data_IF_717832963722
#
_entry.id   IF_717832963722
#
_cell.length_a   1.000
_cell.length_b   1.000
_cell.length_c   1.000
_cell.angle_alpha   90.00
_cell.angle_beta   90.00
_cell.angle_gamma   90.00
#
_symmetry.space_group_name_H-M   'P 1'
#
loop_
_entity.id
_entity.type
_entity.pdbx_description
1 polymer ?
#
# COMPACT_ATOMS: atom_id res chain seq x y z
N UNK A 1 -2.42 -8.45 31.25
CA UNK A 1 -2.17 -10.08 30.27
C UNK A 1 -3.33 -10.60 29.87
N UNK A 2 -3.77 -11.06 28.73
CA UNK A 2 -5.09 -11.91 28.31
C UNK A 2 -4.41 -12.51 27.52
N UNK A 3 -4.71 -13.79 27.67
CA UNK A 3 -4.64 -15.29 27.27
C UNK A 3 -5.53 -15.53 25.85
N UNK A 4 -5.03 -15.92 24.50
CA UNK A 4 -5.98 -15.98 23.66
C UNK A 4 -6.78 -17.94 23.73
N UNK A 5 -8.28 -17.46 23.84
CA UNK A 5 -8.64 -18.44 24.10
C UNK A 5 -9.32 -19.07 22.80
N UNK A 6 -9.86 -18.65 21.77
CA UNK A 6 -10.36 -18.58 20.60
C UNK A 6 -9.95 -17.79 19.56
N UNK A 7 -9.78 -18.48 18.63
CA UNK A 7 -9.28 -18.51 16.66
C UNK A 7 -10.02 -19.11 16.34
N UNK A 8 -11.07 -18.03 15.18
CA UNK A 8 -11.73 -18.13 14.06
C UNK A 8 -11.72 -17.62 12.84
N UNK A 9 -11.45 -18.35 11.96
CA UNK A 9 -11.54 -18.10 10.39
C UNK A 9 -12.73 -18.35 9.42
N UNK A 10 -12.69 -17.12 9.04
CA UNK A 10 -13.70 -17.57 7.61
C UNK A 10 -13.80 -16.49 6.34
N UNK A 11 -14.30 -17.44 5.03
CA UNK A 11 -14.00 -16.93 4.12
C UNK A 11 -15.03 -16.03 3.72
N UNK A 12 -14.69 -14.54 3.54
CA UNK A 12 -15.39 -13.00 2.89
C UNK A 12 -14.65 -13.11 1.70
N UNK A 13 -15.67 -11.66 1.13
CA UNK A 13 -15.47 -11.27 -0.12
C UNK A 13 -14.64 -9.65 0.07
N UNK A 14 -13.94 -9.95 -1.03
CA UNK A 14 -12.83 -8.92 -1.61
C UNK A 14 -13.63 -7.32 -1.96
N UNK A 15 -12.73 -6.47 -2.19
CA UNK A 15 -13.70 -5.49 -3.19
C UNK A 15 -13.92 -5.21 -4.72
N UNK A 16 -13.06 -6.67 -5.26
CA UNK A 16 -13.37 -7.35 -6.42
C UNK A 16 -14.12 -8.25 -6.66
N UNK A 17 -14.80 -8.90 -5.59
CA UNK A 17 -15.88 -9.89 -5.31
C UNK A 17 -14.75 -11.64 -5.50
N UNK A 18 -13.74 -11.50 -5.21
CA UNK A 18 -12.95 -12.58 -4.82
C UNK A 18 -13.13 -13.17 -2.79
N UNK A 19 -12.39 -14.30 -2.84
CA UNK A 19 -12.93 -14.20 -1.74
C UNK A 19 -11.63 -13.97 -1.08
N UNK A 20 -11.80 -14.06 0.37
CA UNK A 20 -10.72 -13.31 1.39
C UNK A 20 -10.62 -14.26 2.55
N UNK A 21 -9.71 -14.12 3.35
CA UNK A 21 -9.97 -14.17 4.72
C UNK A 21 -10.09 -13.57 5.94
N UNK A 22 -10.93 -13.74 6.40
CA UNK A 22 -11.40 -12.86 7.80
C UNK A 22 -10.83 -13.79 9.25
N UNK A 23 -10.20 -13.03 10.02
CA UNK A 23 -10.11 -13.96 11.24
C UNK A 23 -10.58 -13.43 12.67
N UNK A 24 -10.99 -13.83 13.30
CA UNK A 24 -11.55 -13.38 14.97
C UNK A 24 -11.14 -14.40 16.06
N UNK A 25 -10.31 -13.56 16.86
CA UNK A 25 -9.63 -14.01 18.15
C UNK A 25 -10.64 -13.73 19.45
N UNK A 26 -10.90 -14.37 20.02
CA UNK A 26 -11.12 -13.64 21.63
C UNK A 26 -9.97 -14.61 22.57
N UNK A 27 -9.73 -12.77 23.45
CA UNK A 27 -9.26 -13.39 24.96
C UNK A 27 -9.91 -13.81 25.88
N UNK A 28 -9.20 -14.51 27.07
CA UNK A 28 -9.81 -14.72 28.25
C UNK A 28 -10.74 -13.49 29.44
N UNK A 29 -10.65 -12.57 28.87
CA UNK A 29 -11.04 -11.10 29.51
C UNK A 29 -12.41 -10.58 28.68
N UNK A 30 -12.74 -11.64 27.77
CA UNK A 30 -14.06 -11.18 26.68
C UNK A 30 -13.44 -9.85 25.54
N UNK A 31 -12.11 -9.55 25.72
CA UNK A 31 -11.82 -8.74 24.28
C UNK A 31 -11.36 -9.32 23.01
N UNK A 32 -11.83 -8.65 22.10
CA UNK A 32 -11.79 -9.41 20.52
C UNK A 32 -11.35 -9.01 19.77
N UNK A 33 -11.02 -9.44 18.87
CA UNK A 33 -10.48 -8.70 17.42
C UNK A 33 -10.90 -9.17 15.99
N UNK A 34 -10.80 -8.34 15.24
CA UNK A 34 -11.38 -8.81 14.20
C UNK A 34 -10.31 -8.46 12.52
N UNK A 35 -9.95 -9.15 12.04
CA UNK A 35 -9.30 -8.45 10.53
C UNK A 35 -9.21 -9.62 9.54
N UNK A 36 -9.89 -8.67 8.52
CA UNK A 36 -9.72 -9.65 6.82
C UNK A 36 -8.50 -8.96 5.92
N UNK A 37 -8.14 -9.72 5.40
CA UNK A 37 -6.86 -9.96 4.51
C UNK A 37 -7.11 -9.26 3.27
N UNK A 38 -6.39 -8.08 2.59
CA UNK A 38 -6.82 -7.86 1.90
C UNK A 38 -5.47 -8.54 0.29
N UNK A 39 -5.73 -8.60 -1.00
CA UNK A 39 -5.38 -9.22 -2.02
C UNK A 39 -4.94 -8.60 -3.43
N UNK A 40 -3.94 -9.05 -3.64
CA UNK A 40 -3.26 -8.25 -4.96
C UNK A 40 -3.64 -8.09 -6.10
N UNK A 41 -3.38 -7.97 -7.15
CA UNK A 41 -3.98 -7.75 -8.60
C UNK A 41 -2.72 -8.27 -9.61
N UNK A 42 -1.41 -6.90 -9.10
CA UNK A 42 0.09 -7.61 -9.30
C UNK A 42 0.48 -7.67 -8.15
N UNK A 43 1.03 -8.88 -8.49
CA UNK A 43 2.37 -9.48 -7.52
C UNK A 43 3.45 -9.58 -7.49
N UNK A 44 4.42 -9.19 -6.76
CA UNK A 44 6.02 -9.34 -6.57
C UNK A 44 6.35 -10.58 -6.85
N UNK A 45 7.35 -10.81 -7.87
CA UNK A 45 7.62 -12.22 -7.70
C UNK A 45 8.39 -13.00 -6.16
N UNK A 46 8.49 -12.22 -5.54
CA UNK A 46 9.33 -12.82 -3.65
C UNK A 46 8.07 -12.49 -2.80
N UNK A 47 7.13 -12.12 -3.12
CA UNK A 47 5.64 -11.97 -2.32
C UNK A 47 5.62 -13.37 -1.47
N UNK A 48 5.50 -13.26 -0.12
CA UNK A 48 4.71 -14.58 0.92
C UNK A 48 3.83 -15.53 -0.02
N UNK A 49 3.76 -16.21 -0.01
CA UNK A 49 2.11 -17.05 -0.43
C UNK A 49 0.71 -16.87 -0.06
N UNK A 50 0.18 -15.93 -1.20
CA UNK A 50 -1.53 -16.10 -0.90
C UNK A 50 -2.09 -17.37 -1.26
N UNK A 51 -2.35 -18.42 0.34
CA UNK A 51 -2.60 -19.56 -0.54
C UNK A 51 -4.04 -19.49 -0.89
N UNK A 52 -4.70 -19.83 -1.92
CA UNK A 52 -5.93 -20.83 -3.23
C UNK A 52 -6.30 -21.98 -3.02
N UNK A 53 -7.35 -22.12 -2.77
CA UNK A 53 -7.95 -23.77 -3.32
C UNK A 53 -7.77 -24.35 -4.72
N UNK A 54 -7.78 -23.26 -5.96
CA UNK A 54 -7.25 -23.53 -6.85
C UNK A 54 -8.61 -24.34 -7.73
N UNK A 55 -9.47 -24.65 -6.81
CA UNK A 55 -10.11 -25.30 -7.06
C UNK A 55 -11.50 -24.59 -8.03
N UNK A 56 -11.30 -24.97 -9.39
CA UNK A 56 -12.17 -24.05 -10.34
C UNK A 56 -14.10 -24.30 -10.60
N UNK A 57 -13.90 -25.08 -9.30
CA UNK A 57 -15.65 -25.16 -9.53
C UNK A 57 -16.31 -24.29 -7.92
N UNK A 58 -15.65 -23.75 -7.96
CA UNK A 58 -15.66 -22.65 -6.31
C UNK A 58 -14.46 -21.69 -7.08
N UNK A 59 -15.68 -20.45 -6.75
CA UNK A 59 -15.18 -19.14 -7.35
C UNK A 59 -13.53 -18.89 -8.34
N UNK A 60 -13.89 -19.87 -9.40
CA UNK A 60 -13.09 -19.90 -10.71
C UNK A 60 -11.47 -20.49 -9.84
N UNK A 61 -11.46 -21.16 -9.12
CA UNK A 61 -10.15 -21.59 -8.78
C UNK A 61 -9.52 -20.38 -7.61
N UNK A 62 -10.30 -19.18 -6.90
CA UNK A 62 -9.55 -18.44 -6.37
C UNK A 62 -9.94 -18.19 -4.79
N UNK A 63 -10.93 -19.57 -4.68
CA UNK A 63 -11.31 -19.83 -3.24
C UNK A 63 -10.44 -20.02 -2.23
N UNK A 64 -10.30 -19.85 -0.98
CA UNK A 64 -9.67 -19.34 0.39
C UNK A 64 -10.15 -21.08 1.65
N UNK A 65 -10.54 -21.48 1.19
CA UNK A 65 -11.12 -22.69 1.93
C UNK A 65 -10.08 -23.15 2.92
N UNK A 66 -9.26 -23.68 2.31
CA UNK A 66 -7.80 -24.09 2.79
C UNK A 66 -7.28 -23.59 3.74
N UNK A 67 -7.01 -22.55 3.22
CA UNK A 67 -6.61 -20.98 4.37
C UNK A 67 -7.42 -21.09 5.67
N UNK A 68 -8.74 -20.95 5.47
CA UNK A 68 -9.23 -20.62 6.32
C UNK A 68 -9.36 -21.82 7.08
N UNK A 69 -9.56 -23.53 6.47
CA UNK A 69 -9.07 -24.36 7.60
C UNK A 69 -7.97 -24.49 7.96
N UNK A 70 -6.56 -23.79 7.65
CA UNK A 70 -5.62 -23.53 8.39
C UNK A 70 -5.64 -22.46 9.45
N UNK A 71 -6.28 -21.89 9.88
CA UNK A 71 -6.61 -21.08 10.38
C UNK A 71 -7.79 -21.24 12.09
N UNK A 72 -8.78 -22.65 11.32
CA UNK A 72 -9.81 -23.15 12.07
C UNK A 72 -9.04 -24.36 12.78
N UNK A 73 -7.54 -24.71 12.36
CA UNK A 73 -6.64 -25.58 13.07
C UNK A 73 -5.52 -25.41 13.59
N UNK A 74 -4.67 -25.73 12.99
CA UNK A 74 -3.20 -25.85 12.92
C UNK A 74 -2.43 -24.05 13.25
N UNK A 75 -3.26 -23.01 13.01
CA UNK A 75 -2.75 -21.76 13.52
C UNK A 75 -4.16 -21.65 15.03
N UNK A 76 -4.79 -22.09 14.93
CA UNK A 76 -5.48 -22.10 16.74
C UNK A 76 -5.02 -22.88 17.44
N UNK A 77 -4.41 -24.23 17.45
CA UNK A 77 -3.43 -24.98 18.08
C UNK A 77 -2.12 -24.26 18.30
N UNK A 78 -1.30 -23.46 17.77
CA UNK A 78 -0.25 -22.84 18.32
C UNK A 78 -0.62 -21.55 18.67
N UNK A 79 -1.75 -20.88 18.83
CA UNK A 79 -2.07 -19.83 19.55
C UNK A 79 -2.89 -19.78 20.70
N UNK A 80 -3.57 -20.79 20.85
CA UNK A 80 -4.96 -21.03 21.86
C UNK A 80 -3.70 -21.22 22.99
N UNK A 81 -3.52 -20.12 24.26
CA UNK A 81 -2.59 -20.39 25.43
C UNK A 81 -1.61 -19.16 25.61
N UNK A 82 -1.34 -18.78 24.80
CA UNK A 82 -0.47 -18.05 24.24
C UNK A 82 -0.86 -16.42 24.48
N UNK A 83 -0.11 -16.00 25.31
CA UNK A 83 -0.38 -14.18 26.02
C UNK A 83 -0.66 -13.32 24.23
N UNK A 84 -1.41 -12.62 24.58
CA UNK A 84 -1.91 -12.12 23.01
C UNK A 84 -0.74 -10.40 22.79
N UNK A 85 -1.05 -9.42 24.26
CA UNK A 85 0.18 -8.53 24.24
C UNK A 85 1.58 -8.92 23.85
N UNK A 86 1.92 -10.26 23.52
CA UNK A 86 3.57 -10.80 23.01
C UNK A 86 3.38 -11.24 21.79
N UNK A 87 2.69 -10.14 20.92
CA UNK A 87 2.71 -10.22 18.89
C UNK A 87 4.00 -10.94 18.51
N UNK A 88 5.18 -10.23 19.35
CA UNK A 88 6.10 -11.63 18.71
C UNK A 88 6.38 -12.70 18.61
N UNK A 89 6.26 -13.41 19.83
CA UNK A 89 5.65 -14.85 20.39
C UNK A 89 4.53 -15.07 19.89
N UNK A 90 3.60 -14.62 19.50
CA UNK A 90 2.70 -14.84 18.66
C UNK A 90 2.54 -15.17 16.69
N UNK A 91 3.24 -14.43 16.42
CA UNK A 91 3.74 -14.01 15.07
C UNK A 91 4.74 -15.40 14.41
N UNK A 92 5.88 -15.45 15.54
CA UNK A 92 6.84 -16.46 15.51
C UNK A 92 6.41 -18.05 15.68
N UNK A 93 5.62 -18.08 16.69
CA UNK A 93 4.65 -19.51 16.47
C UNK A 93 3.98 -19.76 15.43
N UNK A 94 3.34 -18.66 14.41
CA UNK A 94 2.85 -19.57 13.35
C UNK A 94 3.57 -19.30 12.31
N UNK A 95 4.81 -18.72 12.27
CA UNK A 95 6.17 -18.98 11.06
C UNK A 95 6.65 -20.11 11.51
N UNK A 96 6.93 -20.16 12.65
CA UNK A 96 7.67 -22.08 12.89
C UNK A 96 6.67 -23.03 12.70
N UNK A 97 5.62 -22.95 13.15
CA UNK A 97 4.41 -23.56 12.93
C UNK A 97 4.19 -23.74 11.01
N UNK A 98 4.01 -22.82 10.38
CA UNK A 98 4.30 -23.14 8.49
C UNK A 98 5.74 -23.63 8.78
N UNK A 99 7.16 -23.48 8.75
CA UNK A 99 8.14 -23.67 8.49
C UNK A 99 8.68 -23.77 7.00
N UNK A 100 7.96 -22.86 6.33
CA UNK A 100 8.39 -22.17 4.85
C UNK A 100 8.93 -20.81 4.90
N UNK A 101 9.57 -20.66 3.87
CA UNK A 101 10.69 -19.85 3.80
C UNK A 101 9.44 -18.35 3.38
N UNK A 102 8.54 -18.45 2.75
CA UNK A 102 7.27 -17.52 2.14
C UNK A 102 6.04 -18.09 2.37
N UNK A 103 5.73 -18.67 3.60
CA UNK A 103 4.73 -19.20 4.05
C UNK A 103 3.70 -19.98 3.30
N UNK A 104 3.96 -21.10 2.84
CA UNK A 104 3.29 -22.09 1.71
C UNK A 104 3.00 -22.62 2.14
N UNK A 105 2.80 -23.23 3.19
CA UNK A 105 1.98 -23.94 4.50
C UNK A 105 0.67 -23.91 4.86
N UNK A 106 0.73 -22.72 4.85
CA UNK A 106 -0.59 -22.33 5.97
C UNK A 106 -1.50 -21.02 4.95
N UNK A 107 -0.23 -20.39 4.13
CA UNK A 107 -0.43 -19.20 3.43
C UNK A 107 -0.29 -18.02 3.99
N UNK A 108 0.55 -17.00 3.63
CA UNK A 108 0.25 -15.48 4.64
C UNK A 108 -1.08 -14.99 4.52
N UNK A 109 -2.06 -15.71 3.79
CA UNK A 109 -3.51 -14.96 4.42
C UNK A 109 -3.91 -14.87 5.29
N UNK A 110 -3.97 -16.57 5.80
CA UNK A 110 -4.12 -17.05 6.89
C UNK A 110 -3.61 -16.65 8.16
N UNK A 111 -2.00 -16.56 8.17
CA UNK A 111 -0.78 -16.31 9.11
C UNK A 111 -1.39 -14.82 9.40
N UNK A 112 -1.62 -13.73 8.40
CA UNK A 112 -1.74 -12.05 8.80
C UNK A 112 -3.32 -12.10 9.59
N UNK A 113 -3.62 -12.64 8.97
CA UNK A 113 -5.45 -12.63 9.36
C UNK A 113 -5.36 -12.59 11.15
N UNK A 114 -4.84 -13.54 11.51
CA UNK A 114 -4.52 -14.60 13.13
C UNK A 114 -3.52 -12.86 13.57
N UNK A 115 -2.47 -12.37 12.88
CA UNK A 115 -1.60 -11.60 13.27
C UNK A 115 -1.98 -10.79 14.02
N UNK A 116 -2.98 -10.11 12.68
CA UNK A 116 -3.77 -8.77 12.81
C UNK A 116 -5.17 -8.75 14.14
N UNK A 117 -5.47 -10.04 13.78
CA UNK A 117 -6.73 -9.60 14.87
C UNK A 117 -6.39 -9.87 16.52
N UNK A 118 -5.33 -10.80 16.62
CA UNK A 118 -4.49 -11.02 17.83
C UNK A 118 -4.12 -9.37 17.88
N UNK A 119 -3.45 -8.28 17.36
CA UNK A 119 -3.02 -7.00 18.07
C UNK A 119 -4.05 -6.91 18.14
N UNK A 120 -5.05 -6.68 17.51
CA UNK A 120 -6.86 -5.59 17.77
C UNK A 120 -7.14 -6.30 19.11
N UNK A 121 -7.40 -7.61 19.12
CA UNK A 121 -7.68 -8.17 20.35
C UNK A 121 -6.89 -7.72 22.03
N UNK A 122 -5.59 -7.61 21.66
CA UNK A 122 -4.66 -7.04 22.79
C UNK A 122 -4.98 -5.66 22.78
N UNK A 123 -5.11 -5.00 22.02
CA UNK A 123 -5.63 -3.40 22.07
C UNK A 123 -6.79 -3.30 22.57
N UNK A 124 -7.74 -3.60 22.56
CA UNK A 124 -9.02 -3.73 22.98
C UNK A 124 -8.89 -4.47 24.56
N UNK A 125 -8.12 -5.39 24.90
CA UNK A 125 -7.73 -5.78 26.07
C UNK A 125 -6.82 -4.33 27.11
N UNK A 126 -6.09 -3.71 26.24
CA UNK A 126 -5.35 -2.61 27.11
C UNK A 126 -6.26 -1.33 26.98
N UNK A 127 -7.39 -1.71 26.61
CA UNK A 127 -8.61 -0.64 26.75
C UNK A 127 -7.55 0.63 25.25
N UNK A 128 -7.06 0.50 24.33
CA UNK A 128 -6.23 1.50 23.80
C UNK A 128 -6.91 1.36 22.59
N UNK A 129 -6.96 2.27 21.49
CA UNK A 129 -7.09 2.36 20.07
C UNK A 129 -5.89 1.59 19.31
N UNK A 130 -5.83 1.18 18.44
CA UNK A 130 -5.07 0.01 17.69
C UNK A 130 -3.77 1.15 17.64
N UNK A 131 -3.98 2.11 16.69
CA UNK A 131 -2.54 2.83 16.83
C UNK A 131 -1.64 3.48 18.27
N UNK A 132 -2.12 3.78 18.62
CA UNK A 132 -1.79 3.85 20.32
C UNK A 132 -0.99 2.64 20.49
N UNK A 133 -1.95 1.53 20.30
CA UNK A 133 -1.34 0.00 20.95
C UNK A 133 -0.08 -0.15 20.33
N UNK A 134 0.13 -0.22 19.04
CA UNK A 134 1.32 -0.21 17.90
C UNK A 134 2.20 0.98 18.28
N UNK A 135 2.31 1.94 18.85
CA UNK A 135 3.07 2.94 18.48
C UNK A 135 3.15 3.79 19.83
N UNK A 136 2.81 2.98 20.55
CA UNK A 136 2.98 4.01 21.84
C UNK A 136 2.54 5.57 22.19
N UNK A 137 3.08 6.04 23.67
CA UNK A 137 3.09 7.50 23.72
C UNK A 137 3.57 8.11 22.37
N UNK A 138 3.86 7.65 21.26
CA UNK A 138 3.95 9.19 20.44
C UNK A 138 3.87 8.78 19.40
N UNK A 139 2.75 7.92 18.86
CA UNK A 139 1.72 7.93 17.79
C UNK A 139 0.63 9.23 17.35
N UNK A 140 1.07 10.24 16.86
CA UNK A 140 0.56 11.41 16.60
C UNK A 140 0.57 11.86 15.48
N UNK A 141 1.40 11.34 14.07
CA UNK A 141 1.48 11.57 12.82
C UNK A 141 0.45 11.50 11.76
N UNK A 142 -0.27 12.18 11.04
CA UNK A 142 -1.41 12.01 10.26
C UNK A 142 -0.57 12.18 9.19
N UNK A 143 -0.74 11.18 8.41
CA UNK A 143 -0.30 10.78 7.40
C UNK A 143 -0.37 11.65 5.94
N UNK A 144 0.35 12.22 5.28
CA UNK A 144 0.04 12.66 3.54
C UNK A 144 -0.68 11.65 2.76
N UNK A 145 -1.67 11.80 2.42
CA UNK A 145 -2.31 10.69 1.28
C UNK A 145 -1.74 10.76 -0.06
N UNK A 146 -1.59 9.43 -0.42
CA UNK A 146 -1.14 9.41 -2.30
C UNK A 146 -2.63 9.13 -3.00
N UNK A 147 -2.92 9.67 -3.24
CA UNK A 147 -4.41 9.20 -3.81
C UNK A 147 -4.75 9.38 -4.88
N UNK A 148 -4.40 8.20 -5.82
CA UNK A 148 -4.79 7.22 -6.71
C UNK A 148 -6.03 7.64 -7.95
N UNK A 149 -6.19 8.87 -8.33
CA UNK A 149 -7.24 9.86 -9.32
C UNK A 149 -7.39 9.54 -10.75
N UNK A 150 -5.98 8.49 -11.16
CA UNK A 150 -6.48 8.43 -12.32
C UNK A 150 -5.67 6.79 -12.74
N UNK A 151 -5.72 6.19 -13.11
CA UNK A 151 -5.88 4.37 -13.19
C UNK A 151 -5.46 4.34 -15.05
N UNK A 152 -3.91 3.21 -15.33
CA UNK A 152 -3.89 2.83 -16.46
C UNK A 152 -3.48 1.18 -16.04
N UNK A 153 -2.35 0.81 -16.62
CA UNK A 153 -1.86 -0.41 -16.90
C UNK A 153 -2.85 -1.95 -16.23
N UNK A 154 -2.50 -3.21 -15.74
CA UNK A 154 -3.00 -3.92 -15.05
C UNK A 154 -4.64 -3.46 -14.58
N UNK A 155 -4.66 -1.87 -13.53
CA UNK A 155 -5.48 -1.64 -12.74
C UNK A 155 -6.65 -1.06 -13.75
N UNK A 156 -6.65 -1.17 -15.42
CA UNK A 156 -7.81 -0.53 -15.67
C UNK A 156 -7.69 -0.96 -17.46
N UNK A 157 -8.89 -1.14 -18.22
CA UNK A 157 -8.87 -1.36 -19.46
C UNK A 157 -8.61 -0.31 -20.37
N UNK A 158 -7.37 0.20 -20.37
CA UNK A 158 -7.30 0.99 -21.20
C UNK A 158 -6.11 0.79 -22.15
N UNK A 159 -5.65 1.79 -22.75
CA UNK A 159 -3.98 2.05 -23.00
C UNK A 159 -3.61 3.12 -22.49
N UNK A 160 -2.87 3.17 -21.25
CA UNK A 160 -2.26 3.44 -20.38
C UNK A 160 -1.26 2.90 -20.34
N UNK A 161 -0.04 2.93 -20.09
CA UNK A 161 0.89 1.87 -19.97
C UNK A 161 1.06 1.65 -18.11
N UNK A 162 1.24 3.01 -17.78
CA UNK A 162 1.48 3.47 -16.38
C UNK A 162 0.47 2.95 -15.85
N UNK A 163 0.46 2.75 -14.49
CA UNK A 163 -0.62 2.02 -13.38
C UNK A 163 -1.50 2.59 -12.40
N UNK A 164 -0.53 4.04 -12.03
CA UNK A 164 -1.28 4.46 -11.11
C UNK A 164 -0.90 6.51 -11.67
N UNK A 165 -1.89 7.43 -11.00
CA UNK A 165 -1.45 9.08 -10.95
C UNK A 165 -2.10 9.46 -9.82
N UNK A 166 -1.20 9.62 -8.86
CA UNK A 166 -1.51 10.28 -7.56
C UNK A 166 -1.70 11.73 -7.54
N UNK A 167 -2.47 12.13 -6.58
CA UNK A 167 -2.58 13.24 -5.59
C UNK A 167 -1.76 13.41 -4.43
N UNK A 168 -0.90 14.62 -3.91
CA UNK A 168 -0.70 14.58 -2.49
C UNK A 168 -0.64 15.87 -2.01
N UNK A 169 -1.88 16.10 -1.21
CA UNK A 169 -2.06 17.40 -0.71
C UNK A 169 -1.22 18.03 0.54
N UNK A 170 0.12 17.97 -0.37
CA UNK A 170 1.25 18.47 1.12
C UNK A 170 1.13 19.82 1.66
N UNK A 171 0.31 21.27 1.27
CA UNK A 171 0.10 22.00 1.22
C UNK A 171 -1.43 22.36 2.33
N UNK A 172 -2.06 21.19 2.52
CA UNK A 172 -3.10 20.70 3.60
C UNK A 172 -2.66 21.27 5.26
N UNK A 173 -3.54 21.95 5.73
CA UNK A 173 -3.02 22.00 7.47
C UNK A 173 -3.17 21.03 7.95
N UNK A 174 -4.58 19.90 7.94
CA UNK A 174 -5.10 18.88 8.43
C UNK A 174 -5.19 17.78 7.61
N UNK A 175 -5.69 16.75 8.23
CA UNK A 175 -5.71 15.47 7.90
C UNK A 175 -7.30 15.67 6.97
N UNK A 176 -7.97 16.37 7.35
CA UNK A 176 -9.53 16.44 7.21
C UNK A 176 -9.74 17.02 5.86
N UNK A 177 -8.66 18.59 6.04
CA UNK A 177 -8.74 19.50 5.25
C UNK A 177 -7.94 18.33 3.91
N UNK A 178 -6.75 18.08 3.37
CA UNK A 178 -6.20 16.95 2.66
C UNK A 178 -6.97 16.51 2.25
N UNK A 179 -8.11 15.41 2.83
CA UNK A 179 -9.02 14.59 2.37
C UNK A 179 -10.47 15.53 1.50
N UNK A 180 -10.36 16.72 1.92
CA UNK A 180 -11.34 17.61 1.12
C UNK A 180 -10.77 18.07 -0.04
N UNK A 181 -9.51 18.66 -0.64
CA UNK A 181 -9.13 19.00 -1.30
C UNK A 181 -8.78 17.76 -2.37
N UNK A 182 -8.41 16.97 -1.81
CA UNK A 182 -8.31 15.35 -2.68
C UNK A 182 -9.86 14.89 -3.34
N UNK A 183 -11.09 15.27 -2.64
CA UNK A 183 -12.58 15.23 -3.14
C UNK A 183 -12.28 16.12 -3.94
N UNK A 184 -12.32 17.42 -3.90
CA UNK A 184 -13.10 18.61 -4.77
C UNK A 184 -11.98 18.36 -6.00
N UNK A 185 -10.60 18.01 -6.20
CA UNK A 185 -9.74 17.64 -7.24
C UNK A 185 -10.72 16.45 -8.28
N UNK A 186 -10.53 15.48 -7.34
CA UNK A 186 -11.15 13.90 -7.87
C UNK A 186 -12.70 14.61 -8.70
N UNK A 187 -13.48 15.32 -7.91
CA UNK A 187 -14.77 15.75 -8.74
C UNK A 187 -14.10 16.72 -9.49
N UNK A 188 -13.47 17.66 -9.91
CA UNK A 188 -13.24 18.50 -11.00
C UNK A 188 -12.78 17.82 -12.00
N UNK A 189 -11.53 16.36 -12.05
CA UNK A 189 -11.31 16.00 -12.99
C UNK A 189 -12.11 15.13 -13.40
N UNK A 190 -13.04 14.48 -13.01
CA UNK A 190 -14.53 13.76 -13.57
C UNK A 190 -15.16 14.70 -14.60
N UNK A 191 -15.55 15.94 -14.44
CA UNK A 191 -16.06 17.14 -15.24
C UNK A 191 -14.80 17.32 -16.07
N UNK A 192 -13.67 17.65 -16.36
CA UNK A 192 -12.62 17.76 -17.37
C UNK A 192 -12.94 16.57 -18.31
N UNK A 193 -12.75 15.79 -17.36
CA UNK A 193 -12.92 14.10 -18.64
C UNK A 193 -14.12 13.98 -19.31
N UNK A 194 -14.67 14.18 -18.84
CA UNK A 194 -16.47 14.66 -19.51
C UNK A 194 -16.34 15.29 -20.61
N UNK A 195 -15.84 16.66 -20.37
CA UNK A 195 -15.52 17.78 -21.11
C UNK A 195 -15.01 17.63 -22.17
N UNK A 196 -14.12 16.79 -21.98
CA UNK A 196 -13.18 16.32 -22.81
C UNK A 196 -13.42 15.04 -23.93
N UNK A 197 -14.76 14.35 -23.37
CA UNK A 197 -15.13 13.34 -24.29
C UNK A 197 -14.89 12.06 -24.25
N UNK A 198 -14.03 12.11 -22.58
CA UNK A 198 -13.71 10.96 -21.87
C UNK A 198 -14.53 10.08 -21.07
N UNK A 199 -14.44 8.90 -20.70
CA UNK A 199 -15.38 7.70 -20.26
C UNK A 199 -14.82 8.43 -18.90
N UNK A 200 -15.97 7.77 -17.99
CA UNK A 200 -16.15 8.32 -16.47
C UNK A 200 -16.16 6.92 -15.43
N UNK A 201 -15.47 5.86 -16.00
CA UNK A 201 -15.00 4.37 -15.71
C UNK A 201 -14.39 4.51 -14.68
N UNK A 202 -13.78 3.75 -13.56
CA UNK A 202 -12.87 4.03 -12.77
C UNK A 202 -12.44 2.52 -12.72
N UNK A 203 -11.20 2.52 -12.11
CA UNK A 203 -10.56 1.08 -12.01
C UNK A 203 -10.25 0.51 -10.62
N UNK A 204 -9.98 -0.31 -10.07
CA UNK A 204 -10.31 -1.02 -8.75
C UNK A 204 -9.95 -0.44 -7.78
N UNK A 205 -9.30 0.56 -8.05
CA UNK A 205 -8.76 1.81 -6.89
C UNK A 205 -9.44 2.86 -6.81
N UNK A 206 -10.93 3.28 -7.82
CA UNK A 206 -11.25 4.06 -7.50
C UNK A 206 -11.04 5.64 -8.57
N UNK A 207 -9.52 5.44 -8.88
CA UNK A 207 -9.41 6.08 -10.00
C UNK A 207 -9.75 5.93 -11.54
N UNK A 208 -10.07 6.96 -12.03
CA UNK A 208 -10.79 7.17 -13.38
C UNK A 208 -9.65 6.40 -14.88
N UNK A 209 -10.59 5.96 -15.62
CA UNK A 209 -9.83 4.85 -16.25
C UNK A 209 -10.15 5.27 -18.18
N UNK A 210 -9.58 6.43 -18.30
CA UNK A 210 -9.73 7.31 -19.66
C UNK A 210 -8.95 6.63 -20.79
N UNK A 211 -9.18 6.45 -22.08
CA UNK A 211 -7.96 5.74 -22.84
C UNK A 211 -7.51 7.22 -23.57
N UNK A 212 -6.01 7.39 -23.13
CA UNK A 212 -5.56 8.91 -23.78
C UNK A 212 -4.23 8.24 -24.34
N UNK A 213 -3.44 9.30 -25.15
CA UNK A 213 -2.60 8.80 -26.18
C UNK A 213 -1.41 8.55 -25.67
N UNK A 214 -0.71 9.44 -24.66
CA UNK A 214 0.29 9.11 -23.57
C UNK A 214 0.32 8.91 -22.33
N UNK A 215 1.39 8.11 -22.03
CA UNK A 215 1.28 8.28 -20.53
C UNK A 215 1.96 9.47 -19.75
N UNK A 216 2.32 10.54 -20.48
CA UNK A 216 2.35 12.09 -20.19
C UNK A 216 1.05 12.60 -19.81
N UNK A 217 -0.23 12.40 -20.94
CA UNK A 217 -1.35 13.15 -20.63
C UNK A 217 -2.07 12.99 -19.17
N UNK A 218 -2.19 12.29 -18.33
CA UNK A 218 -2.95 11.73 -17.23
C UNK A 218 -2.36 12.93 -16.56
N UNK A 219 -1.15 13.17 -16.54
CA UNK A 219 -0.54 14.65 -15.49
C UNK A 219 -1.09 15.85 -16.28
N UNK A 220 -1.21 15.84 -17.55
CA UNK A 220 -1.92 16.91 -18.20
C UNK A 220 -2.91 17.40 -17.56
N UNK A 221 -4.25 16.24 -17.67
CA UNK A 221 -5.12 16.78 -16.98
C UNK A 221 -5.44 16.50 -15.40
N UNK A 222 -4.64 16.35 -14.85
CA UNK A 222 -4.51 16.38 -13.34
C UNK A 222 -3.93 17.68 -13.09
N UNK A 223 -2.79 18.41 -13.79
CA UNK A 223 -2.71 19.56 -13.31
C UNK A 223 -4.26 20.54 -14.02
N UNK A 224 -4.63 20.18 -14.90
CA UNK A 224 -6.25 20.83 -15.48
C UNK A 224 -7.10 20.81 -14.22
N UNK A 225 -7.11 19.59 -13.43
CA UNK A 225 -8.01 19.03 -12.37
C UNK A 225 -7.72 20.19 -11.25
N UNK A 226 -6.52 20.28 -11.14
CA UNK A 226 -6.41 20.63 -9.89
C UNK A 226 -6.30 22.47 -9.47
N UNK A 227 -5.85 23.04 -11.01
CA UNK A 227 -5.84 24.40 -11.13
C UNK A 227 -7.61 25.20 -11.44
N UNK A 228 -8.77 24.39 -11.71
CA UNK A 228 -9.87 24.08 -11.77
C UNK A 228 -10.72 23.96 -10.23
N UNK A 229 -10.13 23.57 -9.40
CA UNK A 229 -10.20 23.50 -8.72
C UNK A 229 -9.70 24.35 -7.56
N UNK A 230 -9.26 25.39 -8.01
CA UNK A 230 -8.52 26.24 -7.13
C UNK A 230 -7.06 26.05 -6.19
N UNK A 231 -6.49 24.99 -6.67
CA UNK A 231 -5.41 24.16 -5.89
C UNK A 231 -4.29 24.23 -6.83
N UNK A 232 -3.19 24.59 -6.35
CA UNK A 232 -1.59 25.43 -6.96
C UNK A 232 -0.84 23.74 -7.12
N UNK A 233 -0.72 23.21 -8.25
CA UNK A 233 0.44 22.21 -8.86
C UNK A 233 1.65 22.81 -8.34
N UNK A 234 2.37 22.18 -7.80
CA UNK A 234 3.69 21.80 -6.94
C UNK A 234 3.85 23.15 -5.79
N UNK A 235 2.98 23.37 -5.01
CA UNK A 235 2.37 24.02 -3.59
C UNK A 235 1.88 23.50 -2.93
N UNK A 236 0.76 23.05 -3.27
CA UNK A 236 -0.38 22.90 -2.74
C UNK A 236 -0.41 21.35 -2.62
N UNK A 237 -0.46 20.83 -3.88
CA UNK A 237 -0.62 19.52 -4.49
C UNK A 237 0.83 19.22 -5.17
N UNK A 238 1.34 18.02 -4.40
CA UNK A 238 2.15 17.51 -5.89
C UNK A 238 1.72 16.19 -6.01
N UNK A 239 2.64 15.30 -7.33
CA UNK A 239 2.00 13.92 -8.17
C UNK A 239 2.94 13.65 -7.24
N UNK A 240 2.38 12.05 -7.54
CA UNK A 240 3.29 10.69 -7.79
C UNK A 240 2.80 9.65 -8.01
N UNK A 241 3.50 8.78 -8.98
CA UNK A 241 3.23 8.02 -9.75
C UNK A 241 3.55 6.10 -8.98
N UNK A 242 3.51 5.12 -10.05
CA UNK A 242 3.21 3.92 -10.31
C UNK A 242 2.90 3.46 -11.08
N UNK A 243 4.30 3.24 -11.92
CA UNK A 243 3.81 2.87 -13.31
C UNK A 243 4.07 1.08 -13.46
N UNK A 244 4.44 0.56 -11.95
CA UNK A 244 4.59 -1.22 -11.96
C UNK A 244 5.32 -1.23 -13.41
N UNK A 245 6.84 -1.03 -13.26
CA UNK A 245 7.54 -0.78 -14.35
C UNK A 245 7.77 -2.01 -14.59
N UNK A 246 7.76 -3.33 -13.82
CA UNK A 246 8.10 -4.81 -14.17
C UNK A 246 7.12 -5.24 -15.26
N UNK A 247 5.47 -5.20 -15.07
CA UNK A 247 4.66 -5.05 -15.86
C UNK A 247 4.65 -5.21 -17.19
N UNK A 248 6.03 -4.11 -17.80
CA UNK A 248 6.14 -3.80 -19.17
C UNK A 248 7.28 -4.49 -19.08
N UNK A 249 8.46 -4.57 -18.32
CA UNK A 249 9.69 -5.01 -18.87
C UNK A 249 10.04 -6.45 -19.19
N UNK A 250 10.73 -6.79 -20.60
CA UNK A 250 11.07 -7.57 -20.92
C UNK A 250 12.06 -8.23 -21.07
N UNK A 251 12.36 -8.76 -19.91
CA UNK A 251 13.72 -9.68 -19.58
C UNK A 251 14.41 -10.57 -20.30
N UNK A 252 13.74 -10.64 -21.34
CA UNK A 252 14.64 -11.48 -22.88
C UNK A 252 15.58 -10.62 -23.65
N UNK A 253 14.92 -9.39 -23.79
CA UNK A 253 15.49 -8.14 -24.52
C UNK A 253 16.15 -6.76 -23.11
N UNK A 254 16.12 -7.31 -22.56
CA UNK A 254 15.98 -5.95 -21.23
C UNK A 254 15.36 -4.92 -21.58
N UNK A 255 14.89 -4.62 -22.46
CA UNK A 255 14.08 -3.56 -22.35
C UNK A 255 12.21 -3.38 -22.27
N UNK A 256 12.30 -2.22 -21.72
CA UNK A 256 10.80 -1.26 -21.35
C UNK A 256 9.72 -1.42 -22.21
N UNK A 257 8.77 -2.09 -22.56
CA UNK A 257 8.11 -1.86 -23.79
C UNK A 257 6.39 -0.84 -23.31
N UNK A 258 6.64 0.28 -24.19
CA UNK A 258 5.48 0.97 -23.43
C UNK A 258 4.50 0.82 -25.16
N UNK A 259 3.69 -0.07 -24.80
CA UNK A 259 2.61 -0.42 -26.02
C UNK A 259 1.73 0.82 -26.52
N UNK A 260 1.54 1.49 -25.48
CA UNK A 260 0.41 2.57 -25.79
C UNK A 260 0.97 3.28 -26.25
N UNK A 261 2.99 3.92 -26.55
CA UNK A 261 3.74 4.48 -27.21
C UNK A 261 3.87 4.14 -28.14
N UNK A 262 4.41 2.73 -28.56
CA UNK A 262 4.76 2.02 -29.34
C UNK A 262 6.15 2.17 -29.44
N UNK A 263 6.99 2.48 -28.05
CA UNK A 263 8.02 2.28 -27.84
C UNK A 263 8.97 1.13 -26.84
N UNK A 264 9.75 1.33 -27.30
CA UNK A 264 10.74 0.38 -26.67
C UNK A 264 12.07 1.26 -25.93
N UNK A 265 12.66 1.11 -24.37
CA UNK A 265 13.28 1.53 -24.17
C UNK A 265 14.70 0.85 -23.51
N UNK A 266 15.54 0.77 -23.17
CA UNK A 266 16.67 0.40 -22.28
C UNK A 266 16.58 1.06 -20.87
N UNK A 267 17.35 0.53 -20.22
CA UNK A 267 17.26 1.29 -18.27
C UNK A 267 17.52 2.71 -18.38
N UNK A 268 18.64 2.68 -19.24
CA UNK A 268 19.43 4.43 -19.76
C UNK A 268 18.27 5.66 -19.98
N UNK A 269 17.71 4.84 -20.94
CA UNK A 269 16.68 6.02 -21.45
C UNK A 269 15.71 5.96 -21.02
N UNK A 270 15.02 4.72 -19.50
CA UNK A 270 13.95 5.08 -19.02
C UNK A 270 14.27 5.96 -17.81
N UNK A 271 15.49 6.13 -17.34
CA UNK A 271 16.22 6.60 -16.45
C UNK A 271 15.87 8.43 -17.29
N UNK A 272 16.41 8.64 -18.30
CA UNK A 272 15.85 9.69 -18.93
C UNK A 272 14.63 10.27 -19.06
N UNK A 273 13.96 9.29 -19.30
CA UNK A 273 11.89 9.79 -19.70
C UNK A 273 11.88 10.10 -17.94
N UNK A 274 12.41 9.18 -17.05
CA UNK A 274 11.38 9.78 -15.55
C UNK A 274 12.43 11.09 -15.08
N UNK A 275 13.53 11.39 -15.52
CA UNK A 275 13.85 13.25 -15.27
C UNK A 275 13.35 13.86 -16.44
N UNK A 276 13.05 13.48 -17.24
CA UNK A 276 12.19 14.72 -18.46
C UNK A 276 10.61 14.68 -17.97
N UNK A 277 10.07 13.53 -17.14
CA UNK A 277 9.10 14.07 -16.37
C UNK A 277 8.89 14.84 -15.31
N UNK A 278 9.89 14.62 -14.50
CA UNK A 278 9.96 14.72 -13.31
C UNK A 278 10.65 16.94 -13.19
N UNK A 279 11.13 16.90 -14.46
CA UNK A 279 11.40 17.94 -14.70
C UNK A 279 10.62 18.92 -15.16
N UNK A 280 9.27 18.50 -15.75
CA UNK A 280 8.12 19.11 -16.11
C UNK A 280 7.01 18.97 -15.66
N UNK A 281 6.59 18.41 -14.77
CA UNK A 281 5.79 18.04 -13.17
C UNK A 281 6.36 18.14 -12.28
N UNK A 282 5.19 18.55 -11.58
CA UNK A 282 5.48 18.67 -9.90
C UNK A 282 5.70 17.03 -9.19
N UNK A 283 6.49 16.25 -10.11
CA UNK A 283 6.53 14.60 -9.38
C UNK A 283 7.40 14.64 -8.53
N UNK A 284 6.98 13.82 -6.77
CA UNK A 284 7.68 13.65 -5.55
C UNK A 284 8.33 12.52 -5.53
N UNK A 285 7.36 11.63 -5.97
CA UNK A 285 7.07 10.17 -5.83
C UNK A 285 7.02 9.49 -6.99
N UNK A 286 7.90 8.58 -7.44
CA UNK A 286 7.33 7.42 -8.49
C UNK A 286 7.99 6.60 -7.52
N UNK A 287 7.21 4.96 -7.68
CA UNK A 287 7.29 3.96 -7.31
C UNK A 287 7.52 2.96 -8.01
N UNK A 288 8.13 2.06 -8.00
CA UNK A 288 8.88 1.15 -9.07
C UNK A 288 8.67 1.30 -10.84
N UNK A 289 9.29 2.65 -10.82
CA UNK A 289 10.37 3.16 -11.94
C UNK A 289 10.88 2.39 -12.96
N UNK A 290 11.59 1.14 -12.13
CA UNK A 290 12.39 0.26 -12.34
C UNK A 290 11.57 -0.77 -12.55
N UNK A 291 12.25 -2.21 -13.21
CA UNK A 291 11.60 -3.62 -13.04
C UNK A 291 12.08 -4.10 -11.69
N UNK A 292 11.77 -5.30 -11.05
CA UNK A 292 11.98 -5.39 -9.24
C UNK A 292 12.89 -6.04 -9.55
N UNK A 293 14.18 -6.68 -10.78
CA UNK A 293 14.95 -7.13 -10.76
C UNK A 293 16.49 -6.04 -11.55
N UNK A 294 15.77 -5.09 -11.71
CA UNK A 294 17.13 -4.20 -12.99
C UNK A 294 17.96 -3.51 -11.43
N UNK A 295 18.05 -4.07 -10.62
CA UNK A 295 19.21 -3.07 -9.51
C UNK A 295 20.33 -2.09 -10.31
N UNK A 296 20.73 -2.50 -11.47
CA UNK A 296 21.56 -1.49 -12.17
C UNK A 296 20.67 -0.10 -12.44
N UNK A 297 19.25 -0.44 -12.87
CA UNK A 297 18.30 0.64 -13.69
C UNK A 297 18.04 1.52 -12.39
N UNK A 298 17.81 0.44 -11.38
CA UNK A 298 17.45 1.23 -9.79
C UNK A 298 18.79 2.34 -9.72
N UNK A 299 19.66 1.58 -9.79
CA UNK A 299 21.24 2.37 -8.70
C UNK A 299 21.21 3.40 -9.75
N UNK A 300 21.02 3.65 -11.05
CA UNK A 300 20.92 4.79 -12.09
C UNK A 300 20.20 5.69 -12.07
N UNK A 301 19.17 5.56 -11.46
CA UNK A 301 17.54 6.24 -11.36
C UNK A 301 18.20 6.71 -9.84
N UNK A 302 18.38 5.95 -8.74
CA UNK A 302 18.65 6.83 -7.81
C UNK A 302 19.30 7.82 -7.74
N UNK A 303 21.25 7.38 -8.39
CA UNK A 303 21.98 8.68 -8.68
C UNK A 303 21.40 9.50 -9.47
N UNK A 304 20.57 9.58 -10.79
CA UNK A 304 20.21 10.75 -11.31
C UNK A 304 18.97 11.55 -10.62
N UNK A 305 18.21 11.32 -9.85
CA UNK A 305 17.04 12.31 -9.51
C UNK A 305 16.63 11.89 -8.26
N UNK A 306 16.81 10.80 -7.18
CA UNK A 306 16.68 10.38 -5.48
C UNK A 306 17.11 11.31 -4.55
N UNK A 307 18.45 12.42 -5.29
CA UNK A 307 18.18 13.49 -4.16
C UNK A 307 16.73 14.55 -3.90
N UNK A 308 15.78 14.31 -5.16
CA UNK A 308 14.91 15.38 -5.03
C UNK A 308 13.30 14.47 -5.73
N UNK A 309 13.49 13.25 -6.08
CA UNK A 309 12.37 12.62 -5.84
C UNK A 309 12.38 11.35 -4.81
N UNK A 310 10.95 11.10 -4.32
CA UNK A 310 11.12 9.98 -3.58
C UNK A 310 10.70 9.00 -4.70
N UNK A 311 12.20 7.90 -4.28
CA UNK A 311 11.53 6.51 -4.96
C UNK A 311 11.66 5.27 -4.59
N UNK A 312 10.02 4.60 -4.89
CA UNK A 312 9.77 3.62 -3.53
C UNK A 312 9.82 2.28 -4.38
N UNK A 313 10.29 1.59 -3.73
CA UNK A 313 10.41 0.08 -4.16
C UNK A 313 9.00 -0.84 -3.54
N UNK A 314 8.18 -1.42 -4.39
CA UNK A 314 7.32 -1.99 -4.44
C UNK A 314 7.60 -3.20 -4.00
N UNK A 315 7.81 -3.69 -5.55
CA UNK A 315 7.80 -4.48 -6.07
C UNK A 315 9.39 -5.08 -5.98
N UNK A 316 10.25 -4.33 -5.45
CA UNK A 316 11.65 -4.40 -5.26
C UNK A 316 11.35 -5.06 -4.03
N UNK A 317 10.86 -4.35 -2.95
CA UNK A 317 11.43 -5.02 -1.91
C UNK A 317 10.22 -5.52 -1.20
N UNK A 318 8.79 -5.89 -1.52
CA UNK A 318 7.90 -7.01 -1.06
C UNK A 318 7.84 -7.04 0.54
N UNK A 319 7.85 -5.83 0.98
CA UNK A 319 7.92 -5.53 2.48
C UNK A 319 9.18 -6.52 3.68
N UNK A 320 10.07 -7.05 2.71
CA UNK A 320 11.03 -7.99 3.15
C UNK A 320 12.11 -7.05 3.32
N UNK A 321 12.54 -7.26 4.59
CA UNK A 321 13.59 -6.98 5.37
C UNK A 321 15.13 -7.35 4.37
N UNK A 322 15.24 -8.34 4.04
CA UNK A 322 16.19 -8.80 3.28
C UNK A 322 16.66 -8.38 2.23
N UNK A 323 15.43 -8.27 1.06
CA UNK A 323 15.52 -7.45 0.07
C UNK A 323 16.04 -6.03 0.23
N UNK A 324 14.96 -5.07 1.12
CA UNK A 324 15.46 -3.72 1.46
C UNK A 324 16.64 -3.77 2.21
N UNK A 325 17.61 -4.73 2.98
CA UNK A 325 18.75 -4.59 3.07
C UNK A 325 19.47 -4.88 1.70
N UNK A 326 19.32 -5.23 0.65
CA UNK A 326 20.22 -5.25 -0.46
C UNK A 326 19.92 -3.76 -1.25
N UNK A 327 18.44 -3.34 -1.23
CA UNK A 327 18.90 -2.39 -2.14
C UNK A 327 19.44 -1.11 -0.95
N UNK A 328 19.55 -0.91 0.20
CA UNK A 328 20.04 0.11 1.25
C UNK A 328 21.96 -0.09 0.67
N UNK A 329 22.37 -1.57 0.35
CA UNK A 329 23.56 -1.82 0.01
C UNK A 329 24.37 -1.11 -1.36
N UNK A 330 22.88 -1.46 -2.14
CA UNK A 330 23.68 -1.02 -3.08
C UNK A 330 22.67 0.62 -3.94
N UNK A 331 22.72 1.58 -2.84
CA UNK A 331 21.80 2.62 -3.09
C UNK A 331 21.00 2.37 -3.89
N UNK A 332 19.84 1.45 -3.75
CA UNK A 332 18.84 1.40 -4.94
C UNK A 332 17.47 2.01 -4.05
N UNK A 333 16.52 2.81 -4.31
CA UNK A 333 15.78 3.36 -4.29
C UNK A 333 15.99 4.19 -2.85
N UNK A 334 14.89 4.88 -1.96
CA UNK A 334 15.18 5.75 -1.11
C UNK A 334 13.59 5.82 0.06
N UNK A 335 12.88 4.95 -0.53
CA UNK A 335 11.88 4.81 0.51
C UNK A 335 11.22 2.79 -0.19
N UNK A 336 10.31 2.79 0.76
CA UNK A 336 9.77 1.57 0.81
C UNK A 336 8.25 1.53 1.22
N UNK A 337 7.67 0.74 -0.17
CA UNK A 337 5.70 0.05 0.08
C UNK A 337 5.75 -0.54 1.20
N UNK A 338 4.80 -0.46 2.15
CA UNK A 338 5.05 -1.43 3.23
C UNK A 338 3.42 -2.01 3.04
N UNK A 339 2.53 -3.28 2.50
CA UNK A 339 2.07 -4.08 2.20
C UNK A 339 1.76 -5.23 3.58
N UNK A 340 1.29 -4.90 4.29
CA UNK A 340 1.22 -6.24 5.59
C UNK A 340 1.16 -7.73 5.01
N UNK A 341 0.54 -7.89 3.74
CA UNK A 341 0.51 -9.12 3.22
C UNK A 341 1.19 -9.83 2.38
N UNK A 342 1.89 -8.79 1.76
CA UNK A 342 3.25 -9.43 1.47
C UNK A 342 4.19 -9.96 2.05
N UNK A 343 4.27 -9.45 2.86
CA UNK A 343 5.72 -10.56 4.07
C UNK A 343 4.27 -11.60 5.46
N UNK A 344 3.55 -11.29 5.24
CA UNK A 344 2.58 -12.12 6.18
C UNK A 344 2.30 -11.88 8.03
N UNK A 345 2.74 -10.96 8.49
CA UNK A 345 2.80 -10.33 10.08
C UNK A 345 2.63 -9.25 10.35
N UNK A 346 2.28 -8.79 11.29
CA UNK A 346 2.47 -7.73 11.69
C UNK A 346 4.10 -7.31 11.91
N UNK A 347 4.60 -8.33 13.01
CA UNK A 347 6.06 -8.12 13.47
C UNK A 347 6.92 -7.61 12.53
N UNK A 348 6.82 -8.67 11.55
CA UNK A 348 7.96 -8.44 9.95
C UNK A 348 7.89 -7.28 9.41
N UNK A 349 6.38 -6.80 9.15
CA UNK A 349 6.02 -5.20 8.81
C UNK A 349 6.61 -3.98 9.77
N UNK A 350 6.25 -4.46 10.54
CA UNK A 350 7.28 -3.75 12.12
C UNK A 350 8.89 -3.27 11.34
N UNK A 351 9.95 -4.92 11.29
CA UNK A 351 11.10 -4.70 11.02
C UNK A 351 11.43 -4.49 9.75
N UNK A 352 10.61 -3.98 9.04
CA UNK A 352 11.04 -3.69 7.42
C UNK A 352 10.56 -2.08 7.53
N UNK A 353 9.64 -1.93 8.35
CA UNK A 353 9.54 -0.51 8.41
C UNK A 353 10.54 0.20 9.07
N UNK A 354 11.18 -0.53 10.36
CA UNK A 354 12.45 0.06 11.28
C UNK A 354 14.15 0.06 10.23
N UNK A 355 13.70 -1.31 9.91
CA UNK A 355 15.33 -1.51 8.87
C UNK A 355 15.29 -0.20 7.91
N UNK A 356 13.83 0.67 7.33
CA UNK A 356 13.92 1.70 6.25
C UNK A 356 14.46 2.61 7.13
N UNK A 357 13.67 3.15 8.23
CA UNK A 357 13.88 4.26 8.70
C UNK A 357 15.74 4.39 9.78
N UNK A 358 16.23 3.25 9.79
CA UNK A 358 17.31 3.82 10.18
C UNK A 358 18.04 3.57 8.91
N UNK A 359 18.30 3.38 7.64
CA UNK A 359 18.45 3.56 6.97
C UNK A 359 17.82 4.74 6.43
N UNK A 360 17.36 5.59 6.44
CA UNK A 360 17.28 6.87 6.24
C UNK A 360 16.06 6.58 5.10
N UNK A 361 15.81 6.05 5.02
CA UNK A 361 14.48 5.42 3.75
C UNK A 361 12.88 5.88 4.32
N UNK A 362 12.10 6.19 3.63
CA UNK A 362 11.11 6.94 3.87
C UNK A 362 9.87 5.74 4.26
N UNK A 363 9.01 5.69 4.35
CA UNK A 363 8.22 4.47 4.72
C UNK A 363 6.34 4.79 4.23
N UNK A 364 5.79 4.13 3.25
CA UNK A 364 4.78 4.25 2.71
C UNK A 364 3.85 2.92 3.07
N UNK A 365 2.97 3.13 3.82
CA UNK A 365 1.73 2.59 4.11
C UNK A 365 0.69 2.10 3.53
N UNK A 366 0.38 1.12 2.74
CA UNK A 366 -0.21 0.87 1.43
C UNK A 366 -1.42 -0.12 1.73
N UNK A 367 -2.38 -0.02 1.00
CA UNK A 367 -3.50 -1.05 0.88
C UNK A 367 -3.06 -2.10 -0.54
N UNK A 368 -4.15 -2.85 -0.83
CA UNK A 368 -3.88 -3.61 -1.86
C UNK A 368 -4.98 -2.96 -3.09
N UNK A 369 -5.19 -3.72 -4.57
CA UNK A 369 -5.94 -3.69 -5.67
C UNK A 369 -7.66 -4.28 -5.19
N UNK A 370 -6.80 -5.89 -4.01
CA UNK A 370 -8.14 -6.44 -3.48
C UNK A 370 -8.21 -5.85 -2.04
N UNK A 371 -9.36 -4.58 -1.73
CA UNK A 371 -9.18 -4.86 -0.52
C UNK A 371 -10.53 -4.86 0.71
N UNK A 372 -10.57 -4.78 1.24
CA UNK A 372 -11.87 -4.80 2.41
C UNK A 372 -12.31 -3.77 3.30
N UNK A 373 -13.29 -3.96 3.82
CA UNK A 373 -13.72 -2.78 4.89
C UNK A 373 -12.55 -2.76 5.90
N UNK A 374 -11.79 -3.54 6.15
CA UNK A 374 -10.87 -3.52 6.93
C UNK A 374 -9.75 -2.07 7.14
N UNK A 375 -9.72 -1.44 8.31
CA UNK A 375 -9.23 0.16 7.81
C UNK A 375 -7.77 -0.28 9.34
N UNK A 376 -7.42 -1.39 9.18
CA UNK A 376 -5.95 -1.30 10.18
C UNK A 376 -4.92 -1.00 9.49
N UNK A 377 -4.71 -0.51 8.41
CA UNK A 377 -3.54 0.41 7.38
C UNK A 377 -3.73 1.59 8.00
N UNK A 378 -4.83 2.43 8.87
CA UNK A 378 -4.97 3.58 8.93
C UNK A 378 -4.48 4.00 10.45
N UNK A 379 -4.38 2.90 11.43
CA UNK A 379 -4.23 2.76 12.94
C UNK A 379 -2.84 2.01 12.62
N UNK A 380 -2.26 1.52 11.92
CA UNK A 380 -0.52 0.67 11.88
C UNK A 380 0.12 2.33 11.22
N UNK A 381 -0.33 2.83 10.21
CA UNK A 381 0.87 4.43 9.46
C UNK A 381 0.52 5.55 10.96
N UNK A 382 -0.05 5.56 11.64
CA UNK A 382 -0.09 6.52 12.61
C UNK A 382 0.80 6.07 13.47
N UNK A 383 0.17 4.97 14.15
CA UNK A 383 1.08 3.93 15.11
C UNK A 383 2.72 4.18 14.83
N UNK A 384 3.45 3.76 14.11
CA UNK A 384 4.63 4.16 13.48
C UNK A 384 4.68 5.34 13.04
N UNK A 385 4.06 6.43 12.94
CA UNK A 385 4.62 7.42 12.10
C UNK A 385 5.20 7.50 10.59
N UNK A 386 4.94 6.65 10.07
CA UNK A 386 5.29 6.61 8.52
C UNK A 386 5.41 7.81 7.85
N UNK A 387 3.95 8.94 8.10
CA UNK A 387 4.18 10.00 7.76
C UNK A 387 3.40 9.86 6.31
N UNK A 388 2.92 8.78 5.61
CA UNK A 388 2.64 8.21 3.83
C UNK A 388 1.78 7.15 3.92
N UNK A 389 0.17 7.63 3.68
CA UNK A 389 -0.36 6.59 3.04
C UNK A 389 -0.69 6.50 1.51
N UNK A 390 -0.99 4.99 0.73
CA UNK A 390 -1.56 5.33 -0.68
C UNK A 390 -2.80 4.26 -0.21
N UNK A 391 -3.34 4.60 -0.29
CA UNK A 391 -4.91 3.19 -0.47
C UNK A 391 -6.53 4.14 -1.34
N UNK A 392 -5.54 4.32 -2.32
CA UNK A 392 -6.62 4.29 -3.31
C UNK A 392 -7.26 5.92 -3.87
N UNK A 393 -8.22 6.17 -4.20
CA UNK A 393 -8.90 7.46 -4.74
C UNK A 393 -9.70 7.61 -3.39
N UNK A 394 -10.53 9.07 -3.13
CA UNK A 394 -11.27 9.36 -2.93
C UNK A 394 -12.87 8.85 -2.90
N UNK A 395 -12.93 7.58 -3.48
CA UNK A 395 -14.21 6.20 -4.01
C UNK A 395 -13.83 5.00 -3.53
N UNK A 396 -15.06 4.42 -3.26
CA UNK A 396 -15.23 3.15 -3.20
C UNK A 396 -15.10 2.94 -1.31
N UNK A 397 -15.96 2.19 -1.54
CA UNK A 397 -15.89 2.30 0.05
C UNK A 397 -14.60 1.34 1.03
N UNK A 398 -14.29 0.41 0.58
CA UNK A 398 -13.28 -0.27 0.49
C UNK A 398 -11.65 0.85 0.72
N UNK A 399 -11.68 1.74 0.39
CA UNK A 399 -10.66 2.79 0.19
C UNK A 399 -11.37 3.57 1.24
N UNK A 400 -12.44 4.27 1.00
CA UNK A 400 -12.97 5.27 2.10
C UNK A 400 -12.77 5.03 3.72
N UNK A 401 -13.10 3.59 3.98
CA UNK A 401 -13.07 3.15 5.38
C UNK A 401 -11.59 3.43 5.88
N UNK A 402 -9.97 3.19 5.14
CA UNK A 402 -9.08 3.42 5.88
C UNK A 402 -9.22 5.30 5.78
N UNK A 403 -9.20 6.07 5.33
CA UNK A 403 -9.60 7.87 5.31
C UNK A 403 -10.36 7.82 6.33
N UNK A 404 -11.55 7.59 6.33
CA UNK A 404 -12.56 7.76 7.15
C UNK A 404 -11.82 7.44 8.64
N UNK A 405 -11.22 6.47 8.82
CA UNK A 405 -10.60 5.96 10.08
C UNK A 405 -9.43 6.85 10.24
N UNK A 406 -8.98 7.50 9.48
CA UNK A 406 -7.91 8.19 9.75
C UNK A 406 -8.10 9.89 9.92
N UNK A 407 -9.61 10.10 9.66
CA UNK A 407 -10.31 11.25 10.37
C UNK A 407 -10.79 10.88 11.76
N UNK A 408 -11.30 9.94 11.96
CA UNK A 408 -11.64 9.77 13.54
C UNK A 408 -10.29 9.97 14.30
N UNK A 409 -9.31 9.24 14.31
CA UNK A 409 -7.61 9.14 14.93
C UNK A 409 -7.75 10.73 14.70
N UNK A 410 -7.15 11.32 14.44
CA UNK A 410 -7.51 12.79 13.93
C UNK A 410 -8.07 13.90 14.83
N UNK A 411 -9.51 13.43 15.32
CA UNK A 411 -10.62 13.33 16.17
C UNK A 411 -9.40 13.28 17.34
N UNK A 412 -9.59 11.60 17.57
CA UNK A 412 -8.98 11.46 19.40
C UNK A 412 -7.73 11.83 19.72
N UNK A 413 -7.24 12.40 18.38
CA UNK A 413 -5.75 13.25 18.97
C UNK A 413 -5.60 14.43 19.19
N UNK A 414 -7.22 14.94 19.07
CA UNK A 414 -7.58 16.42 19.06
C UNK A 414 -6.09 17.06 18.56
N UNK A 415 -6.01 18.62 19.71
CA UNK A 415 -5.29 19.56 19.16
C UNK A 415 -3.56 18.92 19.12
N UNK A 416 -3.33 17.42 19.52
CA UNK A 416 -2.08 16.71 19.29
C UNK A 416 -1.40 16.17 17.76
N UNK A 417 -2.69 16.13 16.91
CA UNK A 417 -2.58 15.54 15.67
C UNK A 417 -1.90 16.26 14.99
N UNK A 418 -0.92 15.76 14.83
CA UNK A 418 -0.08 16.33 13.17
C UNK A 418 -0.10 16.23 11.81
N UNK A 419 -0.58 17.02 10.98
CA UNK A 419 -0.34 16.29 9.52
C UNK A 419 1.07 16.62 8.99
N UNK A 420 1.45 15.50 8.31
CA UNK A 420 3.23 15.70 7.71
C UNK A 420 2.76 16.24 6.52
N UNK A 421 2.19 16.64 5.49
CA UNK A 421 2.65 17.43 4.49
C UNK A 421 3.48 17.15 4.01
N UNK A 422 4.28 17.90 3.76
CA UNK A 422 5.62 18.06 2.85
C UNK A 422 6.90 17.73 4.12
N UNK A 423 6.79 17.30 4.90
CA UNK A 423 7.65 16.87 6.05
C UNK A 423 7.41 15.30 6.30
N UNK A 424 6.74 14.78 4.95
CA UNK A 424 6.36 13.17 5.25
C UNK A 424 7.93 12.70 4.36
N UNK A 425 8.37 13.93 3.22
CA UNK A 425 9.63 13.94 2.18
C UNK A 425 11.08 14.06 2.88
N UNK A 426 10.86 13.31 4.38
CA UNK A 426 12.29 13.47 4.83
C UNK A 426 13.88 13.11 4.23
N UNK A 427 13.50 12.08 3.15
CA UNK A 427 14.74 11.54 2.71
C UNK A 427 15.15 11.71 1.49
N UNK A 428 14.41 12.96 1.29
CA UNK A 428 14.98 14.09 0.19
C UNK A 428 15.35 15.28 0.48
N UNK A 429 16.32 16.11 -0.51
CA UNK A 429 17.03 17.21 -0.76
C UNK A 429 15.99 18.20 -0.93
N UNK A 430 15.67 19.30 -0.26
CA UNK A 430 14.62 20.49 -0.92
C UNK A 430 15.31 21.57 -1.03
#
# INVERSE_FOLDING_TARGET
MSVIIDVYGREVLDSRGNPTVEVEVVLEDGAFGRAAVPSGASTGAFEAVELRDCDKSRYLGKGTLDAVAHVNNEIADVLIGLEAEDQRMVDAAMIEADGTENKGAFGANAILGASLAVAKAAAEAAELPLYKYVGGANAHLLPTPMMNILNGGVHADNNVDFQEFMIMPVGAPTFAEALRWCAEIYHTLKKVLHDAGLGGGVGDEGGFAPNLKTNEEPLAYIVEACEKAGYKPGTDILFAMDPASTEFYNAETGKYVLAGEGRELTSDEMVDYWEALVNKYPIVSIEDGMAEEDWDGWKKLTDRIGDRVQLVGDDLFVTNSKRLAKGIELGAANAILVKVNQIGTLTESLEAIETAKEAGYACIVSHRSGETEDSTIADLVVGVNAGQIKSGAPCRSDRIAKYNQLIRIEEQLEGQAQYAGMKAFYNIKR
#
